data_IF_460976419711
#
_entry.id   IF_460976419711
#
_cell.length_a   1.000
_cell.length_b   1.000
_cell.length_c   1.000
_cell.angle_alpha   90.00
_cell.angle_beta   90.00
_cell.angle_gamma   90.00
#
_symmetry.space_group_name_H-M   'P 1'
#
loop_
_entity.id
_entity.type
_entity.pdbx_description
1 polymer ?
#
# COMPACT_ATOMS: atom_id res chain seq x y z
N UNK A 1 -65.44 17.90 21.81
CA UNK A 1 -64.64 16.08 22.47
C UNK A 1 -63.91 15.77 21.40
N UNK A 2 -62.72 16.14 22.08
CA UNK A 2 -61.56 15.54 21.10
C UNK A 2 -60.78 14.76 22.17
N UNK A 3 -60.72 13.32 21.29
CA UNK A 3 -60.19 12.39 21.85
C UNK A 3 -58.82 12.39 21.62
N UNK A 4 -57.79 12.32 22.22
CA UNK A 4 -55.95 12.69 22.56
C UNK A 4 -56.33 10.85 21.84
N UNK A 5 -55.50 10.56 21.37
CA UNK A 5 -55.06 9.03 21.23
C UNK A 5 -53.51 9.11 21.86
N UNK A 6 -53.02 8.05 22.98
CA UNK A 6 -51.54 8.12 23.61
C UNK A 6 -50.65 7.75 22.18
N UNK A 7 -49.89 8.60 21.84
CA UNK A 7 -48.25 8.17 21.45
C UNK A 7 -48.02 6.71 22.32
N UNK A 8 -48.26 6.14 21.86
CA UNK A 8 -47.40 4.63 22.37
C UNK A 8 -46.10 4.81 22.25
N UNK A 9 -45.32 4.85 23.47
CA UNK A 9 -43.95 5.04 23.56
C UNK A 9 -43.16 3.81 23.03
N UNK A 10 -42.87 3.73 21.84
CA UNK A 10 -41.93 2.65 21.04
C UNK A 10 -40.46 2.49 21.49
N UNK A 11 -41.25 1.46 22.99
CA UNK A 11 -39.54 0.74 23.47
C UNK A 11 -38.99 0.94 22.44
N UNK A 12 -37.86 1.60 22.52
CA UNK A 12 -36.17 1.47 22.52
C UNK A 12 -35.57 -0.20 22.39
N UNK A 13 -36.09 -0.53 20.92
CA UNK A 13 -35.41 -2.19 20.97
C UNK A 13 -33.75 -1.86 21.27
N UNK A 14 -33.59 -2.16 22.67
CA UNK A 14 -32.33 -2.49 23.28
C UNK A 14 -31.67 -3.83 22.46
N UNK A 15 -31.06 -3.89 21.53
CA UNK A 15 -30.63 -4.84 21.24
C UNK A 15 -29.53 -6.02 22.27
N UNK A 16 -30.57 -6.74 22.64
CA UNK A 16 -29.62 -8.27 23.83
C UNK A 16 -28.11 -8.00 23.29
N UNK A 17 -27.32 -8.25 23.88
CA UNK A 17 -25.85 -8.18 23.20
C UNK A 17 -25.55 -9.56 23.49
N UNK A 18 -25.83 -10.25 22.47
CA UNK A 18 -25.97 -11.86 22.16
C UNK A 18 -24.35 -11.87 22.28
N UNK A 19 -23.64 -12.96 23.13
CA UNK A 19 -22.33 -13.24 22.75
C UNK A 19 -22.25 -13.72 21.66
N UNK A 20 -20.61 -13.37 20.97
CA UNK A 20 -20.23 -14.35 20.25
C UNK A 20 -20.20 -15.96 19.90
N UNK A 21 -20.84 -16.47 19.25
CA UNK A 21 -20.55 -18.01 18.96
C UNK A 21 -19.11 -18.41 18.98
N UNK A 22 -18.68 -19.49 19.65
CA UNK A 22 -17.65 -20.26 19.71
C UNK A 22 -16.82 -20.26 18.32
N UNK A 23 -17.58 -20.79 17.31
CA UNK A 23 -17.79 -21.12 16.08
C UNK A 23 -16.96 -19.81 15.27
N UNK A 24 -17.22 -18.98 15.75
CA UNK A 24 -16.95 -17.36 15.14
C UNK A 24 -15.77 -16.98 15.84
N UNK A 25 -15.75 -17.06 17.55
CA UNK A 25 -14.56 -16.64 18.06
C UNK A 25 -12.85 -17.30 18.06
N UNK A 26 -13.28 -19.05 18.02
CA UNK A 26 -12.11 -19.61 17.69
C UNK A 26 -11.39 -19.37 16.59
N UNK A 27 -11.68 -18.91 15.18
CA UNK A 27 -11.15 -18.83 13.92
C UNK A 27 -10.68 -17.73 14.70
N UNK A 28 -10.95 -16.48 14.86
CA UNK A 28 -10.98 -15.13 14.90
C UNK A 28 -9.23 -15.53 16.04
N UNK A 29 -9.94 -15.58 17.07
CA UNK A 29 -8.37 -15.63 17.71
C UNK A 29 -7.44 -16.73 17.57
N UNK A 30 -7.77 -17.57 16.43
CA UNK A 30 -6.42 -18.48 15.85
C UNK A 30 -5.71 -17.43 14.86
N UNK A 31 -6.48 -16.71 13.93
CA UNK A 31 -6.12 -15.69 13.47
C UNK A 31 -4.94 -14.44 14.27
N UNK A 32 -6.14 -14.22 15.03
CA UNK A 32 -4.76 -12.98 15.89
C UNK A 32 -3.71 -13.75 16.29
N UNK A 33 -3.34 -15.35 16.84
CA UNK A 33 -2.20 -15.91 17.62
C UNK A 33 -1.13 -15.91 16.54
N UNK A 34 -1.84 -16.46 14.98
CA UNK A 34 -1.29 -16.53 14.14
C UNK A 34 -0.55 -14.90 13.60
N UNK A 35 -0.99 -14.04 13.72
CA UNK A 35 -0.42 -13.02 13.43
C UNK A 35 0.65 -12.33 13.94
N UNK A 36 0.01 -12.70 15.40
CA UNK A 36 1.58 -12.42 16.32
C UNK A 36 2.44 -13.11 16.82
N UNK A 37 2.50 -14.07 16.16
CA UNK A 37 3.37 -15.02 15.35
C UNK A 37 5.09 -14.17 15.38
N UNK A 38 4.78 -13.37 14.53
CA UNK A 38 5.82 -12.70 13.82
C UNK A 38 6.08 -11.70 14.58
N UNK A 39 5.69 -10.53 15.88
CA UNK A 39 6.17 -10.04 16.58
C UNK A 39 6.62 -10.71 17.66
N UNK A 40 5.72 -11.69 17.71
CA UNK A 40 6.31 -12.87 18.97
C UNK A 40 8.02 -13.21 18.70
N UNK A 41 7.97 -13.28 17.50
CA UNK A 41 9.57 -14.04 17.35
C UNK A 41 10.77 -12.85 17.36
N UNK A 42 10.15 -11.78 16.76
CA UNK A 42 10.85 -10.86 16.36
C UNK A 42 11.71 -10.00 17.95
N UNK A 43 10.50 -10.32 18.91
CA UNK A 43 10.72 -9.82 20.31
C UNK A 43 11.67 -10.57 21.14
N UNK A 44 11.10 -11.77 21.18
CA UNK A 44 11.90 -13.36 21.76
C UNK A 44 13.11 -13.33 21.08
N UNK A 45 13.89 -13.00 20.40
CA UNK A 45 14.87 -12.96 19.32
C UNK A 45 15.95 -11.39 19.85
N UNK A 46 14.63 -10.73 19.98
CA UNK A 46 15.68 -9.33 20.27
C UNK A 46 15.98 -9.09 21.66
N UNK A 47 14.85 -9.93 23.03
CA UNK A 47 15.30 -10.45 23.98
C UNK A 47 16.37 -10.94 24.41
N UNK A 48 16.41 -12.12 23.20
CA UNK A 48 17.62 -13.29 23.63
C UNK A 48 19.22 -12.53 23.66
N UNK A 49 19.26 -11.90 22.23
CA UNK A 49 19.98 -10.65 22.41
C UNK A 49 20.67 -9.94 22.83
N UNK A 50 19.64 -9.39 24.22
CA UNK A 50 20.08 -8.82 25.03
C UNK A 50 20.10 -7.28 25.04
N UNK A 51 19.48 -6.26 25.94
CA UNK A 51 19.48 -5.12 25.55
C UNK A 51 20.94 -3.81 24.77
N UNK A 52 21.94 -4.74 25.67
CA UNK A 52 23.44 -4.15 25.28
C UNK A 52 24.32 -4.58 23.78
N UNK A 53 23.68 -5.68 23.31
CA UNK A 53 24.00 -6.12 21.99
C UNK A 53 22.88 -5.39 20.76
N UNK A 54 21.58 -5.12 20.98
CA UNK A 54 20.78 -4.44 20.42
C UNK A 54 20.94 -2.80 20.51
N UNK A 55 21.52 -2.36 21.49
CA UNK A 55 22.00 -0.58 21.25
C UNK A 55 23.32 -0.47 20.68
N UNK A 56 23.96 -1.34 21.08
CA UNK A 56 25.39 -1.39 20.31
C UNK A 56 25.13 -1.90 18.55
N UNK A 57 24.27 -2.20 17.97
CA UNK A 57 23.76 -2.84 16.81
C UNK A 57 23.62 -1.39 15.84
N UNK A 58 22.32 -0.58 17.11
CA UNK A 58 22.12 1.02 16.86
C UNK A 58 23.05 2.06 16.42
N UNK A 59 23.89 1.56 17.19
CA UNK A 59 25.04 2.70 16.90
C UNK A 59 25.83 2.19 15.75
N UNK A 60 25.79 1.44 14.99
CA UNK A 60 26.78 0.99 14.02
C UNK A 60 26.32 1.93 13.15
N UNK A 61 27.48 2.51 11.93
CA UNK A 61 27.63 3.53 11.17
C UNK A 61 26.30 2.87 9.93
N UNK A 62 26.69 1.37 9.79
CA UNK A 62 25.80 0.81 9.07
C UNK A 62 24.33 0.56 8.87
N UNK A 63 23.77 0.72 10.49
CA UNK A 63 22.35 1.04 10.54
C UNK A 63 21.58 2.13 10.36
N UNK A 64 22.92 3.58 10.86
CA UNK A 64 22.38 4.66 10.20
C UNK A 64 22.32 4.72 8.94
N UNK A 65 23.39 4.11 7.99
CA UNK A 65 23.15 4.12 6.67
C UNK A 65 22.05 3.81 6.16
N UNK A 66 21.54 2.28 6.50
CA UNK A 66 20.34 1.53 6.21
C UNK A 66 18.78 2.15 6.58
N UNK A 67 19.29 3.61 7.65
CA UNK A 67 17.72 4.37 8.32
C UNK A 67 17.74 4.99 6.79
N UNK A 68 19.15 5.91 7.17
CA UNK A 68 19.01 7.42 6.20
C UNK A 68 18.51 6.82 4.71
N UNK A 69 19.04 5.40 4.00
CA UNK A 69 18.41 5.38 2.41
C UNK A 69 17.29 5.42 2.49
N UNK A 70 16.41 3.80 4.13
CA UNK A 70 15.66 4.21 3.96
C UNK A 70 14.40 5.21 4.24
N UNK A 71 14.45 6.03 5.00
CA UNK A 71 13.64 7.54 5.44
C UNK A 71 13.74 8.30 3.66
N UNK A 72 15.16 8.26 3.04
CA UNK A 72 15.17 9.23 1.90
C UNK A 72 14.52 8.62 0.46
N UNK A 73 14.44 7.26 0.73
CA UNK A 73 13.65 6.50 -0.28
C UNK A 73 12.29 6.73 0.09
N UNK A 74 11.42 6.51 1.26
CA UNK A 74 10.18 7.16 2.01
C UNK A 74 9.84 8.22 1.07
N UNK A 75 10.32 9.15 1.75
CA UNK A 75 9.84 10.51 1.66
C UNK A 75 10.25 11.23 0.06
N UNK A 76 11.42 10.56 -0.24
CA UNK A 76 11.44 11.13 -2.38
C UNK A 76 10.52 10.39 -2.67
N UNK A 77 9.86 8.84 -2.70
CA UNK A 77 8.80 8.10 -3.67
C UNK A 77 7.45 8.81 -3.16
N UNK A 78 7.65 9.47 -1.74
CA UNK A 78 6.16 9.66 -1.12
C UNK A 78 5.96 11.24 -1.72
N UNK A 79 6.71 11.96 -1.49
CA UNK A 79 6.58 13.04 -2.32
C UNK A 79 6.30 13.21 -4.04
N UNK A 80 7.09 12.53 -4.62
CA UNK A 80 7.18 12.22 -5.97
C UNK A 80 5.73 12.06 -6.55
N UNK A 81 5.26 10.91 -5.84
CA UNK A 81 3.89 10.38 -5.91
C UNK A 81 2.51 11.06 -5.72
N UNK A 82 3.02 11.92 -4.48
CA UNK A 82 2.04 13.29 -4.38
C UNK A 82 1.66 14.16 -5.26
N UNK A 83 3.24 14.70 -5.85
CA UNK A 83 3.06 15.36 -6.93
C UNK A 83 2.35 14.98 -8.01
N UNK A 84 2.66 14.00 -8.44
CA UNK A 84 2.29 13.62 -9.86
C UNK A 84 1.06 12.95 -9.56
N UNK A 85 0.22 12.62 -8.40
CA UNK A 85 -0.81 12.05 -8.51
C UNK A 85 -1.88 12.84 -8.20
N UNK A 86 -1.47 14.29 -7.45
CA UNK A 86 -2.43 15.53 -7.28
C UNK A 86 -2.30 16.23 -8.82
N UNK A 87 -1.26 16.08 -9.65
CA UNK A 87 -1.07 17.27 -10.86
C UNK A 87 -2.01 15.99 -11.46
N UNK A 88 -2.19 15.00 -11.80
CA UNK A 88 -2.85 14.37 -13.03
C UNK A 88 -4.49 14.16 -12.29
N UNK A 89 -4.96 14.19 -11.37
CA UNK A 89 -5.93 14.15 -10.55
C UNK A 89 -6.55 15.44 -10.84
N UNK A 90 -6.22 16.48 -11.06
CA UNK A 90 -6.19 17.78 -11.65
C UNK A 90 -6.59 17.93 -13.19
N UNK A 91 -5.55 17.43 -13.31
CA UNK A 91 -5.56 17.25 -15.00
C UNK A 91 -6.82 16.96 -15.52
N UNK A 92 -7.16 15.63 -14.91
CA UNK A 92 -8.35 14.37 -16.00
C UNK A 92 -9.29 14.75 -15.12
N UNK A 93 -9.70 15.36 -13.98
CA UNK A 93 -10.74 15.88 -13.61
C UNK A 93 -11.33 16.88 -13.96
N UNK A 94 -10.35 17.88 -13.78
CA UNK A 94 -10.84 19.58 -13.83
C UNK A 94 -10.35 20.42 -14.58
N UNK A 95 -9.86 19.80 -16.24
CA UNK A 95 -10.35 20.20 -17.12
C UNK A 95 -10.74 19.39 -18.76
N UNK A 96 -10.26 20.47 -19.69
CA UNK A 96 -10.87 19.92 -21.20
C UNK A 96 -9.84 19.00 -21.58
N UNK A 97 -8.99 18.27 -21.28
CA UNK A 97 -8.28 17.36 -21.97
C UNK A 97 -8.78 15.90 -22.49
N UNK A 98 -8.25 15.99 -24.04
CA UNK A 98 -8.55 14.97 -24.68
C UNK A 98 -8.39 13.64 -24.63
N UNK A 99 -9.64 13.00 -24.86
CA UNK A 99 -9.19 11.69 -24.11
C UNK A 99 -9.07 11.72 -23.01
N UNK A 100 -9.48 12.00 -22.16
CA UNK A 100 -9.44 11.82 -20.83
C UNK A 100 -9.32 10.57 -19.72
N UNK A 101 -10.53 10.15 -20.36
CA UNK A 101 -11.05 8.04 -19.82
C UNK A 101 -10.02 7.75 -20.61
N UNK A 102 -9.13 7.58 -21.56
CA UNK A 102 -8.63 6.97 -21.83
C UNK A 102 -7.03 7.28 -20.83
N UNK A 103 -6.54 8.40 -20.65
CA UNK A 103 -5.71 8.76 -19.85
C UNK A 103 -6.30 7.88 -18.61
N UNK A 104 -6.95 8.45 -17.86
CA UNK A 104 -7.20 8.13 -16.63
C UNK A 104 -7.22 5.92 -16.41
N UNK A 105 -7.62 5.25 -17.79
CA UNK A 105 -6.97 3.95 -17.41
C UNK A 105 -5.54 3.47 -17.94
N UNK A 106 -4.72 3.77 -18.87
CA UNK A 106 -3.76 4.35 -19.24
C UNK A 106 -2.89 4.45 -18.07
N UNK A 107 -2.76 5.95 -17.11
CA UNK A 107 -2.05 5.97 -16.39
C UNK A 107 -2.09 5.24 -15.27
N UNK A 108 -2.60 4.45 -15.01
CA UNK A 108 -2.96 3.33 -13.83
C UNK A 108 -2.17 1.93 -14.00
N UNK A 109 -1.63 2.01 -15.86
CA UNK A 109 -0.63 0.99 -16.13
C UNK A 109 -0.02 0.42 -15.20
N UNK A 110 1.37 1.43 -14.56
CA UNK A 110 2.57 1.45 -14.14
C UNK A 110 2.01 0.14 -12.72
N UNK A 111 0.87 0.86 -12.25
CA UNK A 111 0.81 -0.48 -10.57
C UNK A 111 0.37 -1.65 -11.42
N UNK A 112 0.19 -2.15 -12.57
CA UNK A 112 -0.11 -3.47 -12.79
C UNK A 112 1.37 -4.35 -12.53
N UNK A 113 2.16 -3.38 -13.36
CA UNK A 113 3.57 -3.93 -13.68
C UNK A 113 4.36 -4.47 -11.94
N UNK A 114 4.78 -5.52 -12.06
CA UNK A 114 5.46 -5.53 -10.57
C UNK A 114 6.63 -4.74 -10.27
N UNK A 115 6.67 -4.00 -9.35
CA UNK A 115 7.94 -3.58 -9.16
C UNK A 115 8.92 -3.82 -9.27
N UNK A 116 9.22 -5.48 -9.15
CA UNK A 116 10.80 -5.71 -9.43
C UNK A 116 11.08 -5.73 -10.69
N UNK A 117 10.32 -6.32 -11.98
CA UNK A 117 9.86 -6.47 -13.28
C UNK A 117 10.25 -4.58 -13.04
N UNK A 118 9.82 -3.83 -13.19
CA UNK A 118 10.20 -2.01 -13.34
C UNK A 118 11.63 -2.03 -13.01
N UNK A 119 12.16 -2.49 -11.84
CA UNK A 119 13.44 -1.92 -11.57
C UNK A 119 14.04 -3.14 -12.55
N UNK A 120 14.18 -4.12 -12.90
CA UNK A 120 15.39 -5.11 -13.62
C UNK A 120 15.17 -4.24 -15.17
N UNK A 121 14.17 -4.11 -15.40
CA UNK A 121 14.34 -2.97 -17.06
C UNK A 121 14.85 -1.72 -17.05
N UNK A 122 14.61 -1.15 -15.91
CA UNK A 122 14.83 0.25 -15.93
C UNK A 122 17.01 0.20 -15.46
N UNK A 123 17.08 -0.93 -14.71
CA UNK A 123 18.81 -0.98 -14.61
C UNK A 123 19.40 -1.71 -15.84
N UNK A 124 19.08 -2.81 -16.61
CA UNK A 124 18.66 -3.18 -17.80
C UNK A 124 19.13 -1.96 -18.88
N UNK A 125 18.22 -0.75 -18.80
CA UNK A 125 18.64 -0.04 -19.44
C UNK A 125 19.84 0.69 -19.46
N UNK A 126 19.98 0.54 -18.48
CA UNK A 126 21.42 1.72 -17.65
C UNK A 126 21.90 1.65 -16.15
N UNK A 127 22.74 0.98 -15.97
CA UNK A 127 23.26 0.85 -14.65
C UNK A 127 23.20 2.42 -13.54
N UNK A 128 22.89 3.12 -14.47
CA UNK A 128 22.97 4.60 -14.00
C UNK A 128 21.68 4.85 -12.86
N UNK A 129 20.80 3.42 -12.80
CA UNK A 129 19.30 3.69 -12.53
C UNK A 129 19.43 2.71 -10.95
N UNK A 130 20.88 2.35 -10.76
CA UNK A 130 21.16 1.82 -9.53
C UNK A 130 21.03 2.89 -8.76
N UNK A 131 21.31 2.55 -7.38
CA UNK A 131 21.32 3.41 -5.88
C UNK A 131 19.83 4.37 -5.72
N UNK A 132 19.89 5.14 -4.40
CA UNK A 132 19.09 5.80 -3.91
C UNK A 132 17.81 6.33 -5.52
N UNK A 133 18.56 7.36 -6.12
CA UNK A 133 17.91 8.56 -7.47
C UNK A 133 17.39 7.30 -7.92
N UNK A 134 17.78 6.43 -8.80
CA UNK A 134 16.97 5.26 -9.46
C UNK A 134 15.83 4.40 -8.84
N UNK A 135 16.00 3.84 -7.52
CA UNK A 135 14.92 3.75 -6.47
C UNK A 135 13.40 4.89 -6.54
N UNK A 136 13.96 6.15 -6.14
CA UNK A 136 12.78 6.82 -6.01
C UNK A 136 12.03 7.14 -7.31
N UNK A 137 12.95 7.13 -8.47
CA UNK A 137 12.78 7.51 -9.65
C UNK A 137 11.55 5.76 -10.78
N UNK A 138 11.60 5.17 -10.46
CA UNK A 138 11.31 3.64 -10.47
C UNK A 138 10.28 3.79 -9.34
N UNK A 139 10.18 3.80 -8.01
CA UNK A 139 8.86 3.46 -7.58
C UNK A 139 8.17 4.69 -7.33
N UNK A 140 8.28 5.94 -7.63
CA UNK A 140 7.46 7.06 -7.91
C UNK A 140 6.79 6.38 -9.09
N UNK A 141 7.50 6.15 -10.85
CA UNK A 141 6.60 5.78 -11.78
C UNK A 141 5.42 4.73 -11.46
N UNK A 142 5.81 3.42 -10.48
CA UNK A 142 5.17 2.19 -10.54
C UNK A 142 3.71 3.04 -9.33
N UNK A 143 4.09 3.60 -8.42
CA UNK A 143 3.46 3.84 -7.18
C UNK A 143 2.35 5.03 -7.29
N UNK A 144 2.69 6.07 -8.10
CA UNK A 144 1.63 7.14 -7.88
C UNK A 144 0.22 7.12 -8.04
N UNK A 145 -0.30 6.19 -8.66
CA UNK A 145 -1.56 5.92 -8.73
C UNK A 145 -2.44 5.44 -7.65
N UNK A 146 -1.50 5.14 -6.36
CA UNK A 146 -1.83 5.25 -4.91
C UNK A 146 -2.24 6.42 -4.85
N UNK A 147 -1.86 7.47 -5.03
CA UNK A 147 -2.28 8.63 -4.58
C UNK A 147 -3.45 9.38 -5.46
N UNK A 148 -2.86 9.09 -7.10
CA UNK A 148 -3.74 9.88 -8.13
C UNK A 148 -5.03 9.02 -7.81
N UNK A 149 -5.76 8.00 -7.68
CA UNK A 149 -6.79 7.57 -7.80
C UNK A 149 -7.99 7.94 -6.67
N UNK A 150 -7.48 7.97 -5.01
CA UNK A 150 -8.27 8.98 -4.60
C UNK A 150 -8.59 9.74 -4.59
N UNK A 151 -7.55 10.96 -5.17
CA UNK A 151 -7.42 12.23 -5.28
C UNK A 151 -8.12 12.74 -6.54
N UNK A 152 -8.23 11.81 -7.65
CA UNK A 152 -9.23 11.56 -8.49
C UNK A 152 -10.63 11.42 -8.26
N UNK A 153 -11.12 10.47 -7.23
CA UNK A 153 -12.35 10.27 -6.90
C UNK A 153 -13.02 11.46 -5.86
N UNK A 154 -12.05 11.73 -4.80
CA UNK A 154 -12.42 13.02 -4.14
C UNK A 154 -12.91 14.36 -5.15
N UNK A 155 -12.01 14.65 -5.92
CA UNK A 155 -12.34 15.82 -6.99
C UNK A 155 -13.24 15.46 -7.86
N UNK A 156 -13.84 14.32 -8.26
CA UNK A 156 -15.15 13.92 -8.96
C UNK A 156 -16.22 14.21 -8.08
N UNK A 157 -15.78 14.04 -6.43
CA UNK A 157 -17.31 14.08 -6.25
C UNK A 157 -17.45 15.41 -4.75
N UNK A 158 -16.03 16.13 -5.43
CA UNK A 158 -16.07 17.84 -4.81
C UNK A 158 -17.58 19.06 -5.21
N UNK A 159 -18.11 19.01 -4.08
CA UNK A 159 -19.22 20.18 -4.52
C UNK A 159 -18.62 21.38 -4.84
N UNK A 160 -18.85 22.18 -5.76
CA UNK A 160 -18.07 23.25 -6.54
C UNK A 160 -18.80 24.31 -5.74
N UNK A 161 -19.72 24.14 -5.37
CA UNK A 161 -20.74 25.44 -4.42
C UNK A 161 -19.27 26.34 -3.66
N UNK A 162 -18.57 25.60 -2.77
CA UNK A 162 -17.33 26.31 -2.46
C UNK A 162 -16.61 26.82 -2.74
N UNK A 163 -16.24 26.80 -4.25
CA UNK A 163 -15.44 26.91 -5.20
C UNK A 163 -15.65 28.37 -5.70
N UNK A 164 -17.32 28.17 -6.16
CA UNK A 164 -17.56 29.20 -6.66
C UNK A 164 -17.98 30.46 -5.85
N UNK A 165 -18.61 29.97 -4.68
CA UNK A 165 -19.06 31.28 -3.49
C UNK A 165 -17.74 31.82 -3.46
N UNK A 166 -16.52 31.35 -3.06
CA UNK A 166 -14.98 32.02 -3.15
C UNK A 166 -14.91 33.05 -4.61
N UNK A 167 -14.63 32.46 -5.38
CA UNK A 167 -14.68 33.34 -6.52
C UNK A 167 -15.83 34.59 -6.93
N UNK A 168 -17.02 34.28 -6.51
CA UNK A 168 -17.56 35.81 -6.15
C UNK A 168 -17.12 36.51 -4.99
N UNK A 169 -16.88 36.14 -4.00
CA UNK A 169 -15.97 36.80 -2.91
C UNK A 169 -14.71 36.95 -3.38
N UNK A 170 -14.60 37.39 -4.73
CA UNK A 170 -13.55 37.81 -5.31
C UNK A 170 -12.08 37.00 -5.09
N UNK A 171 -11.95 35.68 -4.71
CA UNK A 171 -10.58 34.94 -4.79
C UNK A 171 -10.49 34.64 -6.16
N UNK A 172 -8.88 35.02 -6.83
CA UNK A 172 -8.13 34.26 -7.80
C UNK A 172 -8.32 32.78 -7.96
N UNK A 173 -8.06 32.40 -9.29
CA UNK A 173 -7.94 30.70 -9.63
C UNK A 173 -7.17 29.85 -8.65
N UNK A 174 -6.01 30.49 -8.03
CA UNK A 174 -4.98 30.24 -7.18
C UNK A 174 -5.64 30.09 -5.97
N UNK A 175 -6.12 31.23 -5.38
CA UNK A 175 -6.30 31.41 -4.05
C UNK A 175 -7.70 30.40 -3.70
N UNK A 176 -8.47 30.15 -4.43
CA UNK A 176 -9.33 28.85 -4.66
C UNK A 176 -8.67 27.60 -4.19
N UNK A 177 -7.39 27.23 -4.94
CA UNK A 177 -6.77 26.18 -5.05
C UNK A 177 -6.84 26.20 -3.83
N UNK A 178 -5.44 26.67 -3.27
CA UNK A 178 -4.74 26.66 -2.08
C UNK A 178 -5.40 26.55 -0.92
N UNK A 179 -6.35 27.30 -0.88
CA UNK A 179 -7.39 27.53 0.42
C UNK A 179 -8.29 26.54 0.39
N UNK A 180 -9.05 26.31 -0.96
CA UNK A 180 -10.13 25.11 -0.61
C UNK A 180 -10.36 23.75 -1.45
N UNK A 181 -9.49 23.97 -2.41
CA UNK A 181 -9.70 22.65 -2.76
C UNK A 181 -8.41 21.72 -2.46
N UNK A 182 -7.35 22.56 -2.09
CA UNK A 182 -6.49 21.32 -1.86
C UNK A 182 -6.27 20.96 -0.03
N UNK A 183 -6.73 21.80 0.64
CA UNK A 183 -7.10 21.47 2.20
C UNK A 183 -8.55 20.71 2.01
N UNK A 184 -9.33 20.41 1.03
CA UNK A 184 -10.53 19.15 1.06
C UNK A 184 -9.76 18.20 0.34
N UNK A 185 -8.79 18.23 -0.57
CA UNK A 185 -8.13 16.87 -0.71
C UNK A 185 -7.19 16.61 -0.24
N UNK A 186 -6.55 17.33 0.86
CA UNK A 186 -5.66 16.95 1.77
C UNK A 186 -5.91 15.50 2.54
N UNK A 187 -6.79 14.73 2.84
CA UNK A 187 -7.14 13.41 3.65
C UNK A 187 -6.57 12.19 2.16
N UNK A 188 -7.12 12.47 1.69
CA UNK A 188 -6.71 11.59 0.09
C UNK A 188 -5.75 11.72 -0.03
N UNK A 189 -4.97 12.90 -0.27
CA UNK A 189 -3.35 12.82 -0.47
C UNK A 189 -2.74 12.34 0.79
N UNK A 190 -3.02 12.34 1.83
CA UNK A 190 -2.04 11.85 3.09
C UNK A 190 -2.68 10.35 3.23
N UNK A 191 -3.99 9.75 2.70
CA UNK A 191 -4.27 8.46 2.76
C UNK A 191 -3.82 7.73 1.62
N UNK A 192 -3.36 8.44 -0.04
CA UNK A 192 -2.48 7.57 -0.45
C UNK A 192 -0.61 7.86 -0.16
N UNK A 193 -0.45 8.72 0.08
CA UNK A 193 1.05 9.19 0.34
C UNK A 193 1.69 7.88 1.75
N UNK A 194 0.71 8.22 2.84
CA UNK A 194 0.50 6.61 4.17
C UNK A 194 0.85 5.61 3.34
N UNK A 195 0.09 5.10 2.79
CA UNK A 195 0.05 3.70 2.33
C UNK A 195 1.27 3.47 1.12
N UNK A 196 1.58 4.31 0.68
CA UNK A 196 3.16 4.77 -0.42
C UNK A 196 4.17 4.49 0.37
N UNK A 197 4.19 4.84 1.63
CA UNK A 197 5.57 5.19 2.95
C UNK A 197 5.64 4.12 3.34
N UNK A 198 4.39 3.27 4.05
CA UNK A 198 4.17 2.08 4.32
C UNK A 198 5.11 0.59 3.05
N UNK A 199 4.52 1.21 1.86
CA UNK A 199 4.92 0.25 0.76
C UNK A 199 6.41 0.15 1.16
N UNK A 200 6.80 1.63 1.16
CA UNK A 200 8.30 1.60 0.43
C UNK A 200 9.02 0.91 1.64
N UNK A 201 8.35 0.58 2.95
CA UNK A 201 9.22 0.32 4.17
C UNK A 201 9.30 -1.29 3.81
N UNK A 202 8.41 -2.13 3.07
CA UNK A 202 8.06 -3.26 3.28
C UNK A 202 8.90 -3.92 1.61
N UNK A 203 9.17 -2.80 1.19
CA UNK A 203 9.49 -3.51 -0.35
C UNK A 203 10.51 -3.90 -0.28
N UNK A 204 11.56 -4.65 -0.86
CA UNK A 204 12.60 -5.82 -1.17
C UNK A 204 12.69 -6.04 -2.69
N UNK A 205 12.10 -6.44 -2.96
CA UNK A 205 12.09 -7.33 -4.59
C UNK A 205 12.82 -6.02 -5.66
N UNK A 206 11.96 -5.21 -5.89
CA UNK A 206 12.77 -3.47 -6.48
C UNK A 206 14.39 -3.28 -5.86
N UNK A 207 14.33 -3.00 -4.77
CA UNK A 207 15.41 -2.75 -4.02
C UNK A 207 16.85 -3.34 -4.15
N UNK A 208 16.62 -4.85 -3.98
CA UNK A 208 17.62 -5.32 -4.10
C UNK A 208 17.80 -5.55 -5.54
N UNK A 209 17.39 -4.93 -6.74
CA UNK A 209 17.77 -5.47 -7.90
C UNK A 209 18.15 -3.91 -8.38
N UNK A 210 17.67 -2.78 -7.67
CA UNK A 210 18.01 -1.40 -7.81
C UNK A 210 19.82 -0.99 -7.23
N UNK A 211 19.95 -2.37 -6.33
CA UNK A 211 21.20 -1.96 -5.87
C UNK A 211 20.82 -0.89 -4.48
N UNK A 212 20.24 -0.88 -4.13
CA UNK A 212 20.22 -0.08 -2.76
C UNK A 212 19.63 -0.95 -1.32
N UNK A 213 20.80 -0.43 -0.51
CA UNK A 213 20.56 -1.35 0.70
C UNK A 213 19.88 -0.27 1.76
N UNK A 214 18.98 -0.79 2.12
CA UNK A 214 17.72 -0.74 3.07
C UNK A 214 17.32 -1.85 4.16
N UNK A 215 16.93 -1.23 5.10
CA UNK A 215 16.24 -2.73 5.71
C UNK A 215 16.45 -3.54 5.54
N UNK A 216 15.14 -3.95 4.11
CA UNK A 216 14.37 -5.16 3.70
C UNK A 216 16.26 -5.74 2.89
N UNK A 217 16.39 -5.13 2.66
CA UNK A 217 17.60 -5.83 1.69
C UNK A 217 19.17 -6.47 2.45
N UNK A 218 19.26 -5.70 3.53
CA UNK A 218 20.06 -6.26 4.86
C UNK A 218 19.72 -7.15 6.09
N UNK A 219 18.38 -7.45 5.67
CA UNK A 219 17.94 -8.01 6.71
C UNK A 219 17.67 -9.61 6.05
N UNK A 220 17.48 -8.86 5.03
CA UNK A 220 17.70 -10.46 3.83
C UNK A 220 19.19 -11.22 3.93
N UNK A 221 20.56 -9.99 3.53
CA UNK A 221 21.63 -10.58 3.70
C UNK A 221 22.08 -11.55 4.93
N UNK A 222 21.60 -10.73 5.96
CA UNK A 222 22.03 -11.29 7.03
C UNK A 222 21.43 -12.30 7.38
N UNK A 223 20.50 -12.56 7.00
CA UNK A 223 19.84 -13.93 6.70
C UNK A 223 20.34 -15.15 5.91
N UNK A 224 20.87 -14.66 4.72
CA UNK A 224 20.40 -15.81 3.39
C UNK A 224 22.18 -15.66 3.67
N UNK A 225 22.48 -14.96 3.48
CA UNK A 225 24.53 -14.49 3.54
C UNK A 225 25.73 -14.95 3.98
N UNK A 226 25.10 -14.53 5.62
CA UNK A 226 25.92 -13.96 6.97
C UNK A 226 25.17 -15.61 7.98
N UNK A 227 23.76 -15.87 7.53
CA UNK A 227 23.62 -16.61 8.41
C UNK A 227 23.32 -16.54 10.07
N UNK A 228 23.14 -14.67 10.06
CA UNK A 228 23.11 -14.24 11.55
C UNK A 228 21.60 -14.07 11.72
N UNK A 229 20.83 -14.99 11.97
CA UNK A 229 19.58 -14.35 12.58
C UNK A 229 19.22 -14.25 13.50
N UNK A 230 20.38 -13.34 14.51
CA UNK A 230 20.43 -12.66 15.63
C UNK A 230 20.25 -10.94 15.25
N UNK A 231 21.22 -10.86 14.13
CA UNK A 231 20.96 -9.51 13.60
C UNK A 231 20.24 -9.68 12.57
N UNK A 232 19.70 -10.16 11.76
CA UNK A 232 18.48 -9.97 11.11
C UNK A 232 17.19 -9.50 11.95
N UNK A 233 17.16 -10.49 12.87
CA UNK A 233 16.06 -10.27 13.91
C UNK A 233 16.03 -9.07 14.38
N UNK A 234 17.16 -8.50 15.33
CA UNK A 234 17.36 -6.99 15.44
C UNK A 234 16.97 -5.76 14.32
N UNK A 235 17.35 -6.27 13.24
CA UNK A 235 17.12 -5.49 12.04
C UNK A 235 15.87 -5.27 11.69
N UNK A 236 14.97 -6.79 11.76
CA UNK A 236 13.60 -6.34 12.04
C UNK A 236 13.22 -5.84 12.82
N UNK A 237 13.39 -5.69 13.84
CA UNK A 237 12.93 -4.98 15.35
C UNK A 237 12.65 -3.60 14.98
N UNK A 238 13.58 -3.18 14.18
CA UNK A 238 14.07 -1.68 13.89
C UNK A 238 12.94 -1.73 12.93
N UNK A 239 13.10 -2.25 11.38
CA UNK A 239 11.80 -2.04 10.66
C UNK A 239 10.67 -2.06 11.28
N UNK A 240 10.03 -2.82 11.87
CA UNK A 240 8.74 -3.21 12.17
C UNK A 240 8.17 -2.38 13.25
N UNK A 241 9.23 -1.41 14.27
CA UNK A 241 8.66 -0.40 14.94
C UNK A 241 8.43 0.82 14.20
N UNK A 242 9.35 0.75 13.13
CA UNK A 242 8.67 1.90 11.78
C UNK A 242 7.64 1.56 11.00
N UNK A 243 7.56 0.35 10.86
CA UNK A 243 5.99 0.56 9.90
C UNK A 243 4.78 0.25 11.36
N UNK A 244 5.31 0.08 12.57
CA UNK A 244 4.46 0.06 13.51
C UNK A 244 3.64 1.79 14.06
N UNK A 245 4.73 2.48 13.91
CA UNK A 245 4.66 3.84 14.02
C UNK A 245 4.01 4.49 12.51
N UNK A 246 4.48 3.88 10.90
CA UNK A 246 3.80 4.74 10.17
C UNK A 246 2.05 4.36 10.20
N UNK A 247 1.97 3.08 10.65
CA UNK A 247 0.63 3.00 10.99
C UNK A 247 0.03 3.20 11.98
N UNK A 248 0.42 3.66 12.87
CA UNK A 248 -0.13 4.89 13.83
C UNK A 248 -0.33 5.89 13.27
N UNK A 249 0.65 6.70 12.27
CA UNK A 249 0.57 7.60 12.04
C UNK A 249 -1.04 8.02 11.00
N UNK A 250 -0.99 6.58 9.93
CA UNK A 250 -2.03 6.14 9.29
C UNK A 250 -3.66 5.96 9.87
N UNK A 251 -3.49 5.45 11.22
CA UNK A 251 -4.89 5.99 11.47
C UNK A 251 -4.97 6.96 12.13
N UNK A 252 -3.98 7.78 13.38
CA UNK A 252 -4.57 9.06 13.06
C UNK A 252 -4.88 10.08 12.21
N UNK A 253 -4.61 9.93 10.98
CA UNK A 253 -5.12 10.49 9.84
C UNK A 253 -6.21 9.80 9.50
N UNK A 254 -6.40 8.84 9.16
CA UNK A 254 -7.81 8.59 8.86
C UNK A 254 -8.85 8.73 9.65
N UNK A 255 -8.69 9.19 11.10
CA UNK A 255 -9.53 9.03 11.91
C UNK A 255 -10.22 10.48 12.09
N UNK A 256 -9.80 11.86 11.56
CA UNK A 256 -9.97 13.05 11.45
C UNK A 256 -10.50 12.84 10.27
N UNK A 257 -10.75 11.97 9.25
CA UNK A 257 -11.47 12.25 7.70
C UNK A 257 -12.57 12.14 7.91
N UNK A 258 -13.63 12.94 8.55
CA UNK A 258 -14.98 12.58 8.74
C UNK A 258 -15.34 13.53 7.56
N UNK A 259 -15.72 12.83 6.26
CA UNK A 259 -16.38 13.49 5.32
C UNK A 259 -17.45 14.15 5.87
N UNK A 260 -17.31 15.67 5.75
CA UNK A 260 -19.00 16.01 6.23
C UNK A 260 -19.21 16.54 4.70
N UNK A 261 -20.27 15.91 4.47
CA UNK A 261 -20.80 15.95 3.21
C UNK A 261 -21.86 16.84 3.38
N UNK A 262 -21.87 18.41 2.99
CA UNK A 262 -22.44 19.18 3.55
C UNK A 262 -23.52 19.95 2.05
N UNK A 263 -24.29 19.02 1.84
CA UNK A 263 -25.24 19.31 0.87
C UNK A 263 -26.12 17.77 0.90
N UNK A 264 -27.30 17.94 1.20
CA UNK A 264 -28.34 16.97 0.27
C UNK A 264 -28.78 16.73 -1.18
N UNK A 265 -27.86 17.39 -1.99
CA UNK A 265 -27.68 17.06 -3.70
C UNK A 265 -27.21 16.33 -4.41
N UNK A 266 -27.23 16.29 -6.05
CA UNK A 266 -26.62 15.71 -6.83
C UNK A 266 -25.57 16.62 -6.75
N UNK A 267 -24.03 15.92 -6.13
CA UNK A 267 -22.94 16.83 -6.49
C UNK A 267 -22.77 17.59 -7.83
N UNK A 268 -22.60 18.92 -8.30
CA UNK A 268 -22.45 19.63 -9.15
C UNK A 268 -21.33 19.20 -9.52
N UNK A 269 -20.68 18.78 -11.21
CA UNK A 269 -19.77 18.65 -11.64
C UNK A 269 -19.15 19.67 -11.83
N UNK A 270 -17.99 20.63 -11.66
CA UNK A 270 -17.09 22.06 -12.12
C UNK A 270 -16.92 21.43 -13.58
N UNK A 271 -17.49 23.02 -13.93
CA UNK A 271 -17.21 23.35 -15.46
C UNK A 271 -15.46 23.13 -15.62
N UNK A 272 -15.32 21.99 -16.87
CA UNK A 272 -13.85 21.93 -17.11
C UNK A 272 -12.82 23.16 -17.59
N UNK A 273 -11.72 23.21 -17.07
CA UNK A 273 -10.69 24.04 -17.03
C UNK A 273 -10.46 24.38 -18.39
N UNK A 274 -10.56 24.91 -19.55
CA UNK A 274 -10.08 24.72 -20.81
C UNK A 274 -8.33 25.11 -21.04
N UNK A 275 -8.12 24.59 -21.55
CA UNK A 275 -6.28 23.95 -21.36
C UNK A 275 -5.84 25.06 -22.85
N UNK A 276 -6.82 25.07 -23.95
CA UNK A 276 -6.08 25.55 -24.84
C UNK A 276 -4.94 25.23 -25.69
N UNK A 277 -4.12 26.33 -25.69
CA UNK A 277 -2.71 26.20 -25.80
C UNK A 277 -1.85 25.34 -25.31
N UNK A 278 -2.45 25.23 -23.72
CA UNK A 278 -1.67 23.97 -23.09
C UNK A 278 -1.99 22.09 -23.38
N UNK A 279 -2.81 21.85 -24.04
CA UNK A 279 -3.47 21.34 -24.11
C UNK A 279 -2.15 20.10 -25.14
N UNK A 280 -1.52 20.42 -25.80
CA UNK A 280 -0.03 19.74 -26.24
C UNK A 280 0.49 19.19 -25.09
N UNK A 281 0.93 20.13 -24.26
CA UNK A 281 1.93 20.15 -22.87
C UNK A 281 1.51 19.22 -22.29
N UNK A 282 0.00 18.98 -22.01
CA UNK A 282 -0.93 17.99 -20.80
C UNK A 282 -1.04 16.89 -21.33
N UNK A 283 -0.53 16.61 -22.61
CA UNK A 283 -0.63 15.42 -23.63
C UNK A 283 0.34 14.84 -23.32
N UNK A 284 1.46 15.81 -23.58
CA UNK A 284 2.77 14.73 -23.61
C UNK A 284 3.46 14.73 -22.11
N UNK A 285 2.79 15.39 -21.28
CA UNK A 285 2.90 15.28 -19.85
C UNK A 285 2.80 13.80 -19.28
N UNK A 286 1.13 13.63 -19.98
CA UNK A 286 0.66 12.44 -19.84
C UNK A 286 1.34 11.03 -20.44
N UNK A 287 1.63 11.29 -21.95
CA UNK A 287 2.42 10.58 -23.10
C UNK A 287 3.91 10.03 -22.38
N UNK A 288 4.94 11.23 -21.78
CA UNK A 288 5.89 10.92 -20.79
C UNK A 288 5.87 10.10 -20.00
N UNK A 289 4.66 10.46 -18.70
CA UNK A 289 4.54 9.05 -17.40
C UNK A 289 4.29 8.15 -18.31
N UNK A 290 3.46 7.83 -18.97
CA UNK A 290 2.86 6.63 -19.42
C UNK A 290 4.09 5.65 -20.36
N UNK A 291 5.11 6.37 -21.23
CA UNK A 291 6.54 5.44 -21.54
C UNK A 291 6.66 5.40 -20.32
N UNK A 292 7.35 6.23 -19.87
CA UNK A 292 8.61 6.16 -18.33
C UNK A 292 7.77 4.81 -17.66
N UNK A 293 6.88 5.02 -17.35
CA UNK A 293 6.18 3.86 -15.94
C UNK A 293 5.89 2.72 -16.77
N UNK A 294 5.11 2.42 -18.22
CA UNK A 294 4.93 1.26 -18.38
C UNK A 294 5.56 0.93 -19.67
N UNK A 295 5.97 1.98 -20.71
CA UNK A 295 6.09 1.86 -22.10
C UNK A 295 7.54 0.96 -21.87
N UNK A 296 8.21 1.69 -21.15
CA UNK A 296 9.61 1.01 -20.98
C UNK A 296 10.01 -0.37 -20.19
N UNK A 297 8.97 -0.52 -19.68
CA UNK A 297 9.26 -2.12 -19.00
C UNK A 297 8.34 -3.02 -20.28
N UNK A 298 7.55 -2.57 -20.79
CA UNK A 298 7.23 -3.61 -21.60
C UNK A 298 8.01 -3.30 -22.76
N UNK A 299 8.24 -2.27 -23.25
CA UNK A 299 9.23 -2.06 -24.40
C UNK A 299 10.50 -3.45 -24.26
N UNK A 300 11.23 -3.00 -22.96
CA UNK A 300 12.76 -4.12 -22.44
C UNK A 300 11.80 -5.38 -22.30
N UNK A 301 10.90 -5.28 -22.15
CA UNK A 301 10.82 -6.96 -22.33
C UNK A 301 10.37 -7.17 -23.55
N UNK A 302 9.47 -6.94 -24.76
CA UNK A 302 9.42 -7.17 -25.94
C UNK A 302 10.73 -7.60 -26.65
N UNK A 303 11.49 -6.19 -26.48
CA UNK A 303 13.16 -6.12 -26.76
C UNK A 303 13.47 -7.74 -26.74
N UNK A 304 13.54 -8.00 -25.26
CA UNK A 304 14.33 -9.35 -25.07
C UNK A 304 13.30 -10.52 -25.47
N UNK A 305 12.35 -10.32 -25.75
CA UNK A 305 11.40 -11.36 -26.34
C UNK A 305 11.73 -11.87 -27.89
N UNK A 306 12.19 -10.41 -28.62
CA UNK A 306 12.76 -10.30 -30.01
C UNK A 306 14.18 -10.56 -30.30
N UNK A 307 15.26 -10.90 -29.63
CA UNK A 307 16.30 -10.37 -29.41
C UNK A 307 16.80 -11.97 -28.83
N UNK A 308 16.03 -12.85 -27.64
CA UNK A 308 16.75 -13.47 -27.10
C UNK A 308 16.99 -14.91 -28.23
N UNK A 309 17.78 -15.36 -28.25
CA UNK A 309 18.33 -16.32 -28.76
C UNK A 309 17.97 -17.62 -28.23
N UNK A 310 17.09 -18.09 -27.52
CA UNK A 310 16.98 -18.94 -26.77
C UNK A 310 16.21 -19.75 -27.56
N UNK A 311 16.97 -21.13 -28.25
CA UNK A 311 16.37 -21.44 -29.59
C UNK A 311 14.85 -22.54 -29.48
N UNK A 312 14.63 -22.33 -27.78
CA UNK A 312 13.12 -22.85 -27.93
C UNK A 312 12.37 -21.91 -26.88
N UNK A 313 11.41 -21.17 -27.24
CA UNK A 313 10.67 -20.47 -26.10
C UNK A 313 10.17 -21.82 -25.32
N UNK A 314 10.38 -22.08 -23.97
CA UNK A 314 9.53 -23.47 -23.20
C UNK A 314 8.51 -22.82 -22.86
N UNK A 315 7.82 -23.15 -24.07
CA UNK A 315 6.44 -23.09 -23.63
C UNK A 315 5.41 -23.74 -22.25
N UNK A 316 6.24 -25.69 -22.37
CA UNK A 316 5.88 -26.11 -21.08
C UNK A 316 6.29 -25.80 -19.81
N UNK A 317 7.30 -25.39 -19.68
CA UNK A 317 7.56 -24.78 -18.50
C UNK A 317 7.06 -23.56 -17.80
N UNK A 318 6.80 -22.49 -19.31
CA UNK A 318 6.18 -21.28 -19.02
C UNK A 318 4.47 -21.60 -18.70
N UNK A 319 3.80 -22.28 -19.28
CA UNK A 319 2.75 -22.80 -19.06
C UNK A 319 2.57 -23.83 -17.56
N UNK A 320 3.39 -24.50 -17.12
CA UNK A 320 3.67 -25.03 -15.90
C UNK A 320 3.88 -24.08 -14.49
N UNK A 321 4.55 -23.08 -15.11
CA UNK A 321 4.94 -21.94 -14.53
C UNK A 321 3.63 -20.55 -13.59
N UNK A 322 2.77 -20.71 -15.13
CA UNK A 322 1.41 -20.03 -14.96
C UNK A 322 0.61 -21.26 -14.26
N UNK A 323 0.56 -22.22 -14.21
CA UNK A 323 -0.69 -22.91 -13.24
C UNK A 323 -0.22 -23.07 -12.05
N UNK A 324 0.98 -22.95 -11.60
CA UNK A 324 1.29 -23.26 -10.31
C UNK A 324 1.36 -21.68 -9.90
N UNK A 325 1.68 -20.47 -10.40
CA UNK A 325 1.09 -19.63 -9.95
C UNK A 325 -0.32 -19.26 -9.82
N UNK A 326 -1.66 -19.66 -10.83
CA UNK A 326 -2.75 -19.59 -10.55
C UNK A 326 -2.98 -20.41 -9.61
N UNK A 327 -2.70 -21.35 -9.60
CA UNK A 327 -3.44 -22.12 -8.12
C UNK A 327 -2.73 -21.54 -6.80
N UNK A 328 -1.28 -21.16 -6.58
CA UNK A 328 -1.09 -20.64 -5.55
C UNK A 328 -2.21 -19.55 -5.20
N UNK A 329 -1.81 -18.15 -6.31
CA UNK A 329 -2.73 -17.30 -5.95
C UNK A 329 -4.58 -17.16 -6.10
N UNK A 330 -5.32 -18.58 -6.45
CA UNK A 330 -6.30 -19.08 -6.03
C UNK A 330 -6.50 -19.61 -4.89
N UNK A 331 -5.44 -20.44 -4.74
CA UNK A 331 -5.66 -21.16 -2.94
C UNK A 331 -5.43 -20.54 -2.34
N UNK A 332 -4.96 -19.15 -1.86
CA UNK A 332 -4.74 -18.08 -1.45
C UNK A 332 -5.68 -16.72 -0.74
N UNK A 333 -6.08 -16.37 -2.44
CA UNK A 333 -7.53 -15.86 -2.41
C UNK A 333 -8.45 -16.73 -1.50
N UNK A 334 -8.58 -17.56 -1.77
CA UNK A 334 -9.62 -18.69 -1.32
C UNK A 334 -9.57 -18.67 0.37
N UNK A 335 -8.00 -19.26 0.68
CA UNK A 335 -7.94 -18.69 2.45
C UNK A 335 -8.07 -17.56 3.10
N UNK A 336 -7.88 -16.55 2.26
CA UNK A 336 -7.74 -15.01 2.48
C UNK A 336 -9.21 -15.05 2.42
N UNK A 337 -9.86 -15.36 1.72
CA UNK A 337 -11.51 -15.27 1.88
C UNK A 337 -12.66 -16.08 3.00
N UNK A 338 -11.79 -17.08 3.27
CA UNK A 338 -12.34 -17.86 4.36
C UNK A 338 -12.28 -17.55 5.44
N UNK A 339 -10.97 -17.43 5.74
CA UNK A 339 -10.72 -16.26 6.89
C UNK A 339 -11.07 -15.24 7.65
N UNK A 340 -11.34 -14.47 6.74
CA UNK A 340 -11.64 -13.09 6.61
C UNK A 340 -13.65 -12.73 6.96
N UNK A 341 -14.03 -13.89 6.62
CA UNK A 341 -15.59 -14.07 6.53
C UNK A 341 -15.90 -14.19 8.26
N UNK A 342 -15.02 -15.14 9.35
CA UNK A 342 -15.51 -14.58 10.76
C UNK A 342 -15.23 -13.68 11.56
N UNK A 343 -14.00 -12.79 10.69
CA UNK A 343 -13.63 -11.55 11.31
C UNK A 343 -14.68 -10.60 10.63
N UNK A 344 -15.27 -10.25 9.49
CA UNK A 344 -15.74 -9.51 9.16
C UNK A 344 -17.02 -9.65 10.17
N UNK A 345 -17.97 -10.79 9.65
CA UNK A 345 -19.19 -11.44 11.05
C UNK A 345 -19.20 -10.86 12.28
N UNK A 346 -17.92 -10.67 12.80
CA UNK A 346 -17.44 -10.72 14.44
C UNK A 346 -17.76 -9.37 14.43
N UNK A 347 -17.16 -8.42 13.18
CA UNK A 347 -16.82 -7.06 13.29
C UNK A 347 -18.42 -5.91 13.42
N UNK A 348 -19.15 -6.51 12.22
CA UNK A 348 -21.00 -6.45 11.50
C UNK A 348 -21.30 -6.50 12.67
N UNK A 349 -21.59 -7.77 13.39
CA UNK A 349 -22.69 -8.06 14.34
C UNK A 349 -22.38 -8.02 15.89
N UNK A 350 -21.26 -8.05 16.45
CA UNK A 350 -20.71 -7.90 18.02
C UNK A 350 -20.12 -6.53 18.05
N UNK A 351 -20.31 -5.69 19.04
CA UNK A 351 -20.06 -4.69 19.87
C UNK A 351 -18.99 -5.25 21.08
N UNK A 352 -17.57 -4.72 20.50
CA UNK A 352 -16.91 -5.26 21.80
C UNK A 352 -15.80 -5.27 21.52
N UNK A 353 -14.62 -5.09 22.68
CA UNK A 353 -13.17 -5.24 22.59
C UNK A 353 -12.68 -6.14 21.58
N UNK A 354 -13.37 -7.10 21.28
CA UNK A 354 -12.88 -8.33 20.57
C UNK A 354 -13.31 -8.18 18.74
N UNK A 355 -13.96 -7.18 18.88
CA UNK A 355 -14.47 -6.75 17.41
C UNK A 355 -13.56 -6.22 17.42
N UNK A 356 -13.38 -5.04 18.19
CA UNK A 356 -12.43 -3.67 17.65
C UNK A 356 -11.12 -4.07 17.15
N UNK A 357 -10.49 -5.39 18.27
CA UNK A 357 -8.89 -5.93 17.80
C UNK A 357 -9.01 -6.48 16.40
N UNK A 358 -10.06 -7.05 16.29
CA UNK A 358 -10.57 -8.11 14.92
C UNK A 358 -10.12 -7.09 13.61
N UNK A 359 -11.24 -5.62 13.73
CA UNK A 359 -10.84 -5.21 12.59
C UNK A 359 -9.29 -4.51 12.35
N UNK A 360 -8.65 -4.08 13.60
CA UNK A 360 -7.23 -3.75 13.32
C UNK A 360 -6.05 -4.50 12.84
N UNK A 361 -6.80 -6.25 12.76
CA UNK A 361 -5.89 -6.65 12.71
C UNK A 361 -5.26 -6.91 11.48
N UNK A 362 -6.20 -6.67 10.29
CA UNK A 362 -5.70 -6.65 8.81
C UNK A 362 -4.21 -5.69 8.63
N UNK A 363 -4.66 -4.41 9.21
CA UNK A 363 -3.95 -3.31 9.34
C UNK A 363 -2.69 -3.67 9.68
N UNK A 364 -2.48 -4.30 10.89
CA UNK A 364 -1.52 -5.05 11.78
C UNK A 364 -0.34 -5.76 10.33
N UNK A 365 -1.24 -6.48 9.96
CA UNK A 365 -0.73 -7.50 8.87
C UNK A 365 -0.11 -6.95 7.68
N UNK A 366 -0.97 -6.05 7.38
CA UNK A 366 0.00 -5.15 6.07
C UNK A 366 0.87 -4.36 6.53
N UNK A 367 1.18 -4.45 7.42
CA UNK A 367 2.17 -3.08 8.05
C UNK A 367 4.03 -4.75 8.24
N UNK A 368 3.29 -5.68 8.63
CA UNK A 368 4.67 -6.29 8.82
C UNK A 368 5.03 -6.79 7.57
N UNK A 369 6.73 -6.45 7.42
CA UNK A 369 7.19 -6.98 6.12
C UNK A 369 7.09 -8.32 5.86
N UNK A 370 7.05 -8.83 4.67
CA UNK A 370 6.62 -9.94 4.09
C UNK A 370 7.49 -10.56 4.58
N UNK A 371 8.94 -10.37 4.34
CA UNK A 371 10.33 -10.81 4.85
C UNK A 371 10.08 -11.27 6.27
N UNK A 372 9.91 -10.29 7.45
CA UNK A 372 9.91 -10.92 8.55
C UNK A 372 8.86 -11.98 8.69
N UNK A 373 7.48 -12.13 8.19
CA UNK A 373 6.68 -13.23 8.05
C UNK A 373 7.08 -14.26 7.83
N UNK A 374 7.98 -14.38 6.47
CA UNK A 374 8.25 -15.85 5.89
C UNK A 374 9.58 -16.41 6.88
N UNK A 375 10.89 -15.38 7.31
CA UNK A 375 11.65 -15.84 8.17
C UNK A 375 11.06 -16.43 9.77
N UNK A 376 9.76 -16.00 10.33
CA UNK A 376 9.44 -16.24 11.42
C UNK A 376 8.69 -17.90 10.72
N UNK A 377 7.85 -18.14 9.52
CA UNK A 377 7.24 -18.89 9.38
C UNK A 377 8.31 -20.22 9.20
N UNK A 378 9.57 -19.90 8.31
CA UNK A 378 10.49 -20.47 8.36
C UNK A 378 10.42 -21.34 9.91
N UNK A 379 11.22 -20.29 10.60
CA UNK A 379 11.79 -20.74 12.07
C UNK A 379 10.89 -21.66 12.70
N UNK A 380 9.25 -21.75 12.90
CA UNK A 380 8.49 -21.80 13.04
C UNK A 380 8.69 -23.47 12.40
N UNK A 381 7.85 -23.41 11.03
CA UNK A 381 7.78 -25.22 10.56
C UNK A 381 9.17 -25.84 11.02
N UNK A 382 10.01 -25.10 11.00
CA UNK A 382 11.83 -26.34 11.05
C UNK A 382 11.71 -26.83 12.72
N UNK A 383 11.12 -25.64 13.57
CA UNK A 383 11.46 -25.98 14.97
C UNK A 383 9.87 -27.08 15.75
N UNK A 384 9.12 -26.40 15.05
CA UNK A 384 7.39 -27.14 15.79
C UNK A 384 6.82 -28.40 14.91
N UNK A 385 7.02 -27.71 13.58
CA UNK A 385 6.34 -28.52 12.29
C UNK A 385 6.84 -29.11 11.20
N UNK A 386 8.18 -29.74 11.33
CA UNK A 386 8.91 -29.59 9.94
C UNK A 386 8.34 -30.48 9.03
N UNK A 387 6.98 -31.15 8.96
CA UNK A 387 6.32 -31.84 7.74
C UNK A 387 5.32 -30.99 7.16
N UNK A 388 5.29 -29.61 7.68
CA UNK A 388 5.29 -28.43 6.62
C UNK A 388 5.77 -27.38 6.45
N UNK A 389 7.55 -27.77 6.21
CA UNK A 389 8.69 -26.65 5.75
C UNK A 389 8.76 -27.09 4.47
N UNK A 390 8.68 -26.40 3.32
CA UNK A 390 8.46 -26.63 2.21
C UNK A 390 7.49 -26.81 1.17
N UNK A 391 6.18 -27.04 1.68
CA UNK A 391 5.28 -27.29 1.31
C UNK A 391 4.22 -26.17 0.88
N UNK A 392 3.67 -26.16 -0.26
CA UNK A 392 2.16 -25.44 -0.48
C UNK A 392 1.43 -24.89 0.42
N UNK A 393 1.49 -25.64 1.52
CA UNK A 393 0.65 -25.53 2.95
C UNK A 393 1.13 -24.28 3.64
N UNK A 394 2.55 -23.99 3.59
CA UNK A 394 3.33 -23.27 4.82
C UNK A 394 3.21 -22.03 3.58
N UNK A 395 3.39 -22.09 2.18
CA UNK A 395 3.46 -20.80 1.49
C UNK A 395 1.50 -20.00 1.41
N UNK A 396 0.76 -20.80 1.63
CA UNK A 396 -0.38 -20.62 1.45
C UNK A 396 -1.08 -19.54 2.97
N UNK A 397 -0.57 -19.96 3.47
CA UNK A 397 -0.65 -19.59 5.20
C UNK A 397 0.24 -18.17 5.33
N UNK A 398 1.37 -18.12 4.80
CA UNK A 398 2.38 -16.69 4.63
C UNK A 398 1.43 -15.95 3.64
#
# INVERSE_FOLDING_TARGET
MSAALPLAASAAYVPRRKRPSIWVVLPVLLLVGLSLLPLLYVGLKAWQAGLHEALRLLWRPFVWGLMRNTLLLMVGVTLACAILGLALAWLLERSDLPGRRLWGVVLCLPFAVPAFVSGFTWVSLSPRFEGLGGAILVMALSKYPLVFLPVAATLRNLDTSLEESARTLGQNRWGVFFRITLPLLWPSILGGSLLIALHMLVEFGALSILGLQTFTTAIYQQFELEFSNANAAMLSAVLLFMCLLMLWLELRVRGKARHVRIGQGVARRAAPVRLRAWTPIAQLFCLILMLLGSGIPLGMLAYWLSVGSSAAFPVADISRALVSSLSLSLGGAGVSLLLALPVSFLVVRYKGRLAVWAERLPYLLHALPGLVIALTLVYFALHYVPALYQTTGLLLLA
#
